data_IF_723818023785
#
_entry.id   IF_723818023785
#
_cell.length_a   1.000
_cell.length_b   1.000
_cell.length_c   1.000
_cell.angle_alpha   90.00
_cell.angle_beta   90.00
_cell.angle_gamma   90.00
#
_symmetry.space_group_name_H-M   'P 1'
#
loop_
_entity.id
_entity.type
_entity.pdbx_description
1 polymer ?
#
# COMPACT_ATOMS: atom_id res chain seq x y z
N UNK A 1 -14.37 6.04 -15.38
CA UNK A 1 -14.89 5.07 -15.73
C UNK A 1 -16.38 5.46 -16.64
N UNK A 2 -16.81 4.97 -17.85
CA UNK A 2 -17.75 5.16 -18.71
C UNK A 2 -18.78 3.81 -18.54
N UNK A 3 -19.87 4.03 -17.80
CA UNK A 3 -21.08 3.18 -18.21
C UNK A 3 -21.57 3.89 -18.79
N UNK A 4 -22.40 3.85 -19.49
CA UNK A 4 -23.38 4.07 -20.85
C UNK A 4 -23.21 5.86 -21.09
N UNK A 5 -22.34 6.07 -21.06
CA UNK A 5 -22.13 7.76 -21.25
C UNK A 5 -22.24 9.09 -20.11
N UNK A 6 -22.47 8.17 -18.81
CA UNK A 6 -22.44 8.62 -17.65
C UNK A 6 -20.87 8.34 -17.07
N UNK A 7 -20.49 10.14 -16.86
CA UNK A 7 -19.41 10.87 -15.82
C UNK A 7 -19.37 10.45 -14.60
N UNK A 8 -19.20 9.40 -13.74
CA UNK A 8 -18.77 9.18 -12.61
C UNK A 8 -17.80 11.01 -11.82
N UNK A 9 -17.88 11.47 -11.16
CA UNK A 9 -17.97 12.07 -10.15
C UNK A 9 -16.53 11.80 -9.60
N UNK A 10 -14.97 11.85 -9.48
CA UNK A 10 -13.68 11.68 -8.61
C UNK A 10 -13.22 12.52 -7.99
N UNK A 11 -12.47 12.03 -6.71
CA UNK A 11 -11.76 13.33 -6.34
C UNK A 11 -10.66 12.44 -5.57
N UNK A 12 -9.29 12.45 -6.19
CA UNK A 12 -8.08 12.26 -6.21
C UNK A 12 -7.69 12.60 -3.97
N UNK A 13 -7.09 11.94 -3.38
CA UNK A 13 -7.23 12.58 -1.72
C UNK A 13 -6.21 13.82 -1.89
N UNK A 14 -5.32 14.11 -2.32
CA UNK A 14 -4.94 15.63 -2.64
C UNK A 14 -5.93 16.46 -2.77
N UNK A 15 -6.68 16.34 -3.61
CA UNK A 15 -8.04 17.52 -3.54
C UNK A 15 -8.96 16.96 -2.35
N UNK A 16 -8.80 16.39 -1.90
CA UNK A 16 -9.53 15.72 -0.05
C UNK A 16 -8.81 16.67 0.64
N UNK A 17 -7.82 16.58 0.65
CA UNK A 17 -6.72 17.13 1.66
C UNK A 17 -6.45 18.41 1.27
N UNK A 18 -6.94 18.84 0.32
CA UNK A 18 -6.86 20.42 -0.52
C UNK A 18 -5.21 20.87 -0.85
N UNK A 19 -4.54 19.48 -0.67
CA UNK A 19 -3.46 19.56 -1.00
C UNK A 19 -2.41 19.56 -3.06
N UNK A 20 -2.30 20.99 -3.57
CA UNK A 20 -1.86 21.63 -4.67
C UNK A 20 -0.88 20.25 -5.32
N UNK A 21 -0.93 19.81 -6.60
CA UNK A 21 -0.46 18.96 -7.40
C UNK A 21 1.12 18.86 -7.41
N UNK A 22 1.70 19.83 -7.08
CA UNK A 22 3.00 19.73 -6.67
C UNK A 22 3.61 19.08 -5.30
N UNK A 23 3.02 18.65 -4.43
CA UNK A 23 2.51 18.59 -3.09
C UNK A 23 1.90 16.94 -2.57
N UNK A 24 1.95 16.08 -4.06
CA UNK A 24 1.08 15.18 -4.05
C UNK A 24 2.22 14.25 -3.14
N UNK A 25 3.24 13.83 -3.02
CA UNK A 25 4.23 13.25 -2.14
C UNK A 25 4.26 13.83 -0.86
N UNK A 26 3.63 15.19 -0.60
CA UNK A 26 3.99 15.66 0.97
C UNK A 26 4.10 14.77 2.14
N UNK A 27 5.39 15.37 3.22
CA UNK A 27 5.49 14.64 4.15
C UNK A 27 4.26 14.70 5.39
N UNK A 28 3.43 15.64 5.16
CA UNK A 28 2.50 15.78 6.37
C UNK A 28 1.79 15.32 6.22
N UNK A 29 1.38 14.69 5.31
CA UNK A 29 0.11 13.35 5.30
C UNK A 29 0.84 12.44 4.63
N UNK A 30 0.35 11.26 5.72
CA UNK A 30 0.99 9.88 5.46
C UNK A 30 -0.66 9.22 5.51
N UNK A 31 -0.77 7.25 4.68
CA UNK A 31 -1.65 6.06 4.48
C UNK A 31 -2.37 6.35 6.20
N UNK A 32 -2.16 6.75 7.15
CA UNK A 32 -2.64 7.01 8.64
C UNK A 32 -3.99 7.75 8.22
N UNK A 33 -3.41 9.28 7.56
CA UNK A 33 -4.15 10.23 7.56
C UNK A 33 -5.44 9.73 6.45
N UNK A 34 -5.01 9.15 5.21
CA UNK A 34 -6.13 8.43 4.20
C UNK A 34 -7.02 7.76 5.61
N UNK A 35 -6.32 6.61 5.52
CA UNK A 35 -6.98 5.71 6.59
C UNK A 35 -8.52 6.03 7.47
N UNK A 36 -7.72 7.42 8.09
CA UNK A 36 -8.39 8.35 9.08
C UNK A 36 -9.95 9.10 7.81
N UNK A 37 -9.55 9.14 6.67
CA UNK A 37 -10.81 9.61 6.07
C UNK A 37 -11.39 8.73 5.66
N UNK A 38 -11.06 7.67 5.05
CA UNK A 38 -11.46 6.57 5.11
C UNK A 38 -12.34 5.97 6.22
N UNK A 39 -12.65 5.60 7.25
CA UNK A 39 -13.11 5.39 8.40
C UNK A 39 -14.04 6.22 8.64
N UNK A 40 -13.66 7.55 8.70
CA UNK A 40 -15.11 8.34 8.58
C UNK A 40 -16.03 8.36 8.43
N UNK A 41 -16.42 8.04 6.52
CA UNK A 41 -17.18 7.75 5.73
C UNK A 41 -17.96 6.52 6.21
N UNK A 42 -19.15 6.87 6.64
CA UNK A 42 -19.89 5.66 6.98
C UNK A 42 -20.09 4.76 5.95
N UNK A 43 -20.12 4.99 4.61
CA UNK A 43 -20.05 3.88 3.66
C UNK A 43 -18.74 3.08 3.35
N UNK A 44 -17.79 3.78 4.05
CA UNK A 44 -16.55 2.93 3.88
C UNK A 44 -15.43 2.49 4.84
N UNK A 45 -16.43 2.73 5.79
CA UNK A 45 -15.63 2.29 7.44
C UNK A 45 -14.50 1.47 7.31
N UNK A 46 -14.12 0.47 8.03
CA UNK A 46 -13.16 -0.32 8.51
C UNK A 46 -12.68 -1.29 7.27
N UNK A 47 -13.98 -1.86 6.58
CA UNK A 47 -13.43 -2.12 5.28
C UNK A 47 -12.21 -2.06 4.17
N UNK A 48 -12.66 -0.54 3.83
CA UNK A 48 -11.82 0.52 2.84
C UNK A 48 -10.58 0.85 3.23
N UNK A 49 -10.10 0.73 5.20
CA UNK A 49 -8.86 0.97 5.67
C UNK A 49 -8.30 -0.56 5.35
N UNK A 50 -8.91 -1.89 5.20
CA UNK A 50 -8.38 -2.66 5.20
C UNK A 50 -7.75 -3.24 3.57
N UNK A 51 -8.76 -2.61 2.84
CA UNK A 51 -8.35 -2.60 1.16
C UNK A 51 -7.03 -1.35 1.08
N UNK A 52 -7.10 -0.49 1.84
CA UNK A 52 -5.65 0.63 1.71
C UNK A 52 -4.48 -0.06 2.23
N UNK A 53 -4.74 -1.19 3.43
CA UNK A 53 -3.58 -1.89 4.04
C UNK A 53 -3.21 -2.77 2.56
N UNK A 54 -4.24 -3.76 1.88
CA UNK A 54 -3.51 -4.14 0.79
C UNK A 54 -3.17 -3.76 -0.28
N UNK A 55 -3.13 -2.24 -0.77
CA UNK A 55 -3.08 -1.44 -1.56
C UNK A 55 -1.78 -1.21 -1.18
N UNK A 56 -1.43 -0.89 0.05
CA UNK A 56 0.37 -0.29 0.81
C UNK A 56 0.92 -2.26 0.53
N UNK A 57 0.52 -3.09 1.13
CA UNK A 57 1.17 -4.32 1.21
C UNK A 57 1.97 -4.73 0.00
N UNK A 58 0.97 -4.64 -1.53
CA UNK A 58 0.83 -4.88 -3.00
C UNK A 58 2.25 -3.94 -3.40
N UNK A 59 1.86 -2.45 -3.35
CA UNK A 59 2.38 -1.85 -3.73
C UNK A 59 4.38 -1.77 -3.12
N UNK A 60 4.48 -2.81 -1.76
CA UNK A 60 5.67 -2.87 -1.29
C UNK A 60 6.69 -4.16 -1.82
N UNK A 61 5.21 -5.23 -2.10
CA UNK A 61 5.88 -6.20 -2.67
C UNK A 61 5.96 -6.13 -4.74
N UNK A 62 5.67 -5.94 -5.00
CA UNK A 62 6.26 -4.87 -6.50
C UNK A 62 7.21 -3.91 -6.34
N UNK A 63 7.22 -3.58 -4.99
CA UNK A 63 8.20 -2.24 -5.72
C UNK A 63 8.24 -1.17 -6.03
N UNK A 64 6.53 -0.57 -5.75
CA UNK A 64 6.17 0.55 -6.15
C UNK A 64 6.26 1.72 -5.24
N UNK A 65 7.02 2.64 -5.50
CA UNK A 65 7.19 3.92 -4.31
C UNK A 65 6.17 5.00 -5.40
N UNK A 66 5.34 4.90 -5.52
CA UNK A 66 4.64 6.45 -6.77
C UNK A 66 2.77 6.00 -5.89
N UNK A 67 2.59 5.08 -5.11
CA UNK A 67 0.83 5.19 -4.32
C UNK A 67 1.22 6.59 -3.50
N UNK A 68 1.07 8.14 -4.12
CA UNK A 68 0.78 9.21 -3.95
C UNK A 68 -0.47 9.23 -3.51
N UNK A 69 -0.92 10.43 -2.97
CA UNK A 69 -2.16 11.16 -2.81
C UNK A 69 -2.94 10.92 -4.02
N UNK A 70 -2.51 11.50 -5.45
CA UNK A 70 -3.22 11.33 -6.77
C UNK A 70 -3.56 9.82 -7.22
N UNK A 71 -2.74 9.09 -6.43
CA UNK A 71 -2.53 7.65 -6.70
C UNK A 71 -4.02 6.97 -5.59
N UNK A 72 -4.68 7.67 -5.27
CA UNK A 72 -5.41 6.90 -4.36
C UNK A 72 -6.90 8.13 -4.32
N UNK A 73 -7.72 7.81 -4.74
CA UNK A 73 -8.74 8.47 -4.67
C UNK A 73 -10.64 7.78 -4.25
N UNK A 74 -11.35 8.73 -4.49
CA UNK A 74 -12.85 8.67 -4.19
C UNK A 74 -13.62 8.57 -5.03
N UNK A 75 -14.47 7.57 -5.56
CA UNK A 75 -15.81 7.93 -6.61
C UNK A 75 -17.38 8.12 -5.91
N UNK A 76 -17.80 9.08 -6.75
CA UNK A 76 -19.32 8.74 -6.13
C UNK A 76 -20.20 8.61 -7.40
N UNK A 77 -20.71 7.36 -7.23
CA UNK A 77 -21.52 6.68 -9.00
C UNK A 77 -22.81 7.97 -8.43
N UNK A 78 -23.34 8.05 -7.13
CA UNK A 78 -24.90 8.43 -7.46
C UNK A 78 -24.66 10.27 -7.07
N UNK A 79 -23.39 10.68 -6.99
CA UNK A 79 -22.87 12.19 -6.38
C UNK A 79 -22.63 12.71 -5.16
N UNK A 80 -23.28 11.64 -4.41
CA UNK A 80 -23.20 11.64 -3.18
C UNK A 80 -22.40 11.04 -1.93
N UNK A 81 -22.58 9.63 -2.14
CA UNK A 81 -21.89 8.70 -1.48
C UNK A 81 -21.16 8.55 -2.32
N UNK A 82 -19.97 8.67 -1.51
CA UNK A 82 -18.39 8.41 -1.96
C UNK A 82 -17.77 6.82 -1.76
N UNK A 83 -17.51 5.87 -2.33
CA UNK A 83 -17.11 4.50 -2.47
C UNK A 83 -15.47 4.54 -2.77
N UNK A 84 -14.61 3.54 -2.08
CA UNK A 84 -13.21 3.47 -2.25
C UNK A 84 -13.06 2.68 -4.02
N UNK A 85 -12.59 3.31 -4.96
CA UNK A 85 -12.67 2.47 -6.39
C UNK A 85 -11.37 1.51 -6.50
N UNK A 86 -11.47 0.49 -7.30
CA UNK A 86 -10.72 -0.57 -7.55
C UNK A 86 -9.09 -0.01 -7.53
N UNK A 87 -8.21 -0.41 -7.08
CA UNK A 87 -6.82 0.26 -7.30
C UNK A 87 -6.20 0.53 -8.74
N UNK A 88 -5.91 1.49 -9.29
CA UNK A 88 -5.28 1.87 -10.22
C UNK A 88 -3.77 2.32 -10.05
N UNK A 89 -3.00 2.63 -11.11
CA UNK A 89 -1.79 3.26 -11.30
C UNK A 89 -0.81 2.45 -10.01
N UNK A 90 -0.77 0.90 -10.14
CA UNK A 90 0.25 0.42 -9.56
C UNK A 90 1.43 -0.96 -10.53
N UNK A 91 2.38 -0.16 -10.40
CA UNK A 91 3.11 -0.77 -11.75
C UNK A 91 4.84 -1.55 -10.97
N UNK A 92 4.99 -2.24 -11.16
CA UNK A 92 6.10 -2.88 -10.95
C UNK A 92 7.56 -1.70 -11.09
N UNK A 93 7.83 -1.11 -10.19
CA UNK A 93 8.85 -0.05 -10.80
C UNK A 93 10.60 -0.77 -10.65
N UNK A 94 10.15 -1.89 -9.12
CA UNK A 94 11.56 -2.38 -9.54
C UNK A 94 12.04 -2.76 -10.69
N UNK A 95 11.79 -3.46 -11.55
CA UNK A 95 11.91 -4.03 -12.55
C UNK A 95 12.80 -2.56 -14.07
N UNK A 96 12.79 -1.76 -13.34
CA UNK A 96 13.39 -0.53 -14.11
C UNK A 96 13.92 0.03 -13.12
N UNK A 97 14.13 0.73 -11.83
CA UNK A 97 14.86 1.38 -11.14
C UNK A 97 14.86 0.53 -9.88
N UNK A 98 16.22 0.51 -9.05
CA UNK A 98 16.05 0.04 -7.61
C UNK A 98 15.55 0.90 -6.58
N UNK A 99 14.38 1.03 -6.51
CA UNK A 99 13.43 2.14 -5.73
C UNK A 99 12.61 1.31 -4.72
N UNK A 100 13.15 1.88 -3.61
CA UNK A 100 12.69 1.43 -2.17
C UNK A 100 11.80 2.50 -1.24
N UNK A 101 10.39 2.25 -0.68
CA UNK A 101 9.77 2.87 -0.19
C UNK A 101 8.49 2.84 -0.69
N UNK A 102 7.63 3.65 -0.16
CA UNK A 102 6.25 4.55 -0.27
C UNK A 102 5.90 5.89 -0.96
N UNK A 103 4.92 6.27 -1.36
CA UNK A 103 5.00 7.55 -2.38
C UNK A 103 4.42 8.35 -0.67
N UNK A 104 3.77 7.76 -0.02
CA UNK A 104 3.55 8.92 1.17
C UNK A 104 4.41 7.85 2.54
N UNK A 105 4.80 8.36 3.72
CA UNK A 105 4.75 7.81 5.33
C UNK A 105 3.05 7.05 5.73
N UNK A 106 4.26 5.65 5.93
CA UNK A 106 3.08 4.76 6.37
C UNK A 106 2.03 5.15 7.77
N UNK A 107 3.18 6.16 8.45
CA UNK A 107 2.58 6.68 9.63
C UNK A 107 3.04 8.09 9.94
N UNK A 108 2.87 8.96 10.82
CA UNK A 108 3.23 10.47 10.72
C UNK A 108 4.76 10.81 11.50
N UNK A 109 5.39 11.22 10.56
CA UNK A 109 6.74 11.30 10.96
C UNK A 109 7.20 11.20 12.81
N UNK A 110 6.38 12.01 12.91
CA UNK A 110 6.71 11.32 14.81
C UNK A 110 5.78 10.22 15.35
N UNK A 111 5.24 9.59 14.87
CA UNK A 111 5.12 7.91 15.65
C UNK A 111 6.06 6.84 14.74
N UNK A 112 6.61 7.47 13.31
CA UNK A 112 7.41 6.70 12.76
C UNK A 112 9.40 6.56 13.61
N UNK A 113 9.22 7.60 14.03
CA UNK A 113 10.46 8.34 14.53
C UNK A 113 10.62 7.45 15.66
N UNK A 114 9.34 7.16 16.43
CA UNK A 114 9.72 6.17 17.51
C UNK A 114 9.77 4.71 17.70
N UNK A 115 9.40 4.33 16.44
CA UNK A 115 9.44 2.85 15.79
C UNK A 115 11.01 2.67 15.52
N UNK A 116 11.46 3.37 15.19
CA UNK A 116 13.09 3.22 14.40
C UNK A 116 13.69 3.51 15.65
N UNK A 117 14.88 2.33 15.41
CA UNK A 117 15.81 2.48 15.94
C UNK A 117 17.03 3.82 15.69
N UNK A 118 17.17 3.77 17.15
CA UNK A 118 18.56 5.18 16.47
C UNK A 118 19.80 5.03 16.00
N UNK A 119 19.64 5.09 14.54
CA UNK A 119 20.92 4.70 13.57
C UNK A 119 21.90 5.99 13.43
N UNK A 120 23.27 5.67 13.77
CA UNK A 120 24.13 6.33 13.69
C UNK A 120 23.91 7.59 12.61
N UNK A 121 23.17 8.67 12.45
CA UNK A 121 23.67 9.70 11.49
C UNK A 121 23.37 9.51 9.92
N UNK A 122 22.71 8.33 9.70
CA UNK A 122 22.29 8.06 8.39
C UNK A 122 21.03 8.20 8.30
N UNK A 123 20.42 8.63 7.00
CA UNK A 123 18.97 8.83 6.53
C UNK A 123 17.89 7.71 7.11
N UNK A 124 17.30 7.19 7.86
CA UNK A 124 16.49 6.53 8.16
C UNK A 124 16.13 5.58 7.03
N UNK A 125 16.16 4.51 6.52
CA UNK A 125 15.39 3.88 5.29
C UNK A 125 13.50 3.95 5.65
N UNK A 126 12.42 4.54 5.02
CA UNK A 126 11.27 4.14 5.36
C UNK A 126 10.80 2.91 5.71
N UNK A 127 10.03 3.03 6.47
CA UNK A 127 9.32 1.98 7.17
C UNK A 127 8.61 1.11 6.35
N UNK A 128 8.49 -0.26 6.28
CA UNK A 128 7.69 -0.83 5.97
C UNK A 128 6.66 -1.55 6.76
N UNK A 129 5.76 -1.99 6.51
CA UNK A 129 4.70 -2.63 7.02
C UNK A 129 4.43 -3.61 7.61
N UNK A 130 5.49 -3.48 8.71
CA UNK A 130 5.96 -4.54 10.08
C UNK A 130 4.33 -4.94 10.53
N UNK A 131 4.61 -6.32 11.39
CA UNK A 131 3.53 -6.35 12.07
C UNK A 131 3.22 -5.35 13.50
N UNK A 132 4.32 -4.66 13.90
CA UNK A 132 4.27 -3.91 14.95
C UNK A 132 3.97 -2.35 14.35
N UNK A 133 4.31 -2.16 12.84
CA UNK A 133 4.07 -0.85 12.19
C UNK A 133 2.49 -0.82 12.28
N UNK A 134 1.85 -2.02 11.85
CA UNK A 134 0.37 -2.25 11.79
C UNK A 134 -0.33 -2.05 13.01
N UNK A 135 0.13 -2.38 13.92
CA UNK A 135 -0.12 -2.47 15.66
C UNK A 135 -0.60 -0.92 16.18
N UNK A 136 0.95 -0.11 15.42
CA UNK A 136 0.52 1.21 15.76
C UNK A 136 -0.80 1.68 14.98
N UNK A 137 -0.50 1.67 13.77
CA UNK A 137 -1.55 2.13 12.91
C UNK A 137 -3.27 1.57 13.09
N UNK A 138 -3.49 0.44 13.61
CA UNK A 138 -5.09 0.22 14.14
C UNK A 138 -4.98 0.98 15.16
N UNK A 139 -4.35 1.00 16.30
CA UNK A 139 -4.35 1.97 17.90
C UNK A 139 -4.63 2.76 17.57
N UNK A 140 -3.89 3.64 16.78
CA UNK A 140 -4.21 5.22 16.07
C UNK A 140 -5.25 5.23 15.63
N UNK A 141 -6.32 4.35 14.77
CA UNK A 141 -7.48 4.87 14.64
C UNK A 141 -8.69 3.81 15.17
N UNK A 142 -8.25 3.11 16.49
CA UNK A 142 -8.80 2.47 17.44
C UNK A 142 -9.75 1.45 16.96
N UNK A 143 -9.00 0.43 15.74
CA UNK A 143 -9.50 -0.41 15.33
C UNK A 143 -8.86 -1.83 15.76
N UNK A 144 -10.06 -2.69 15.21
CA UNK A 144 -9.69 -4.05 15.76
C UNK A 144 -8.28 -4.52 14.84
N UNK A 145 -6.93 -5.15 15.46
CA UNK A 145 -5.99 -5.33 15.05
C UNK A 145 -5.85 -6.84 14.18
N UNK A 146 -6.66 -7.71 14.59
CA UNK A 146 -7.24 -9.15 13.91
C UNK A 146 -7.54 -8.88 12.83
N UNK A 147 -8.59 -8.41 12.29
CA UNK A 147 -8.89 -8.41 11.10
C UNK A 147 -7.87 -7.97 10.24
N UNK A 148 -7.35 -6.73 10.65
CA UNK A 148 -6.07 -5.86 9.78
C UNK A 148 -5.59 -6.77 9.28
N UNK A 149 -4.50 -7.98 10.03
CA UNK A 149 -3.60 -8.33 9.87
C UNK A 149 -4.17 -9.66 9.30
N UNK A 150 -5.34 -10.36 9.34
CA UNK A 150 -5.89 -11.44 8.42
C UNK A 150 -5.66 -10.53 6.82
N UNK A 151 -6.33 -9.39 6.52
CA UNK A 151 -6.40 -8.90 5.38
C UNK A 151 -5.23 -8.65 4.70
N UNK A 152 -3.69 -8.04 5.58
CA UNK A 152 -2.60 -8.15 5.09
C UNK A 152 -2.35 -9.99 4.86
N UNK A 153 -2.11 -10.41 5.39
CA UNK A 153 -1.62 -12.22 5.45
C UNK A 153 -1.75 -12.21 4.20
N UNK A 154 -3.72 -12.37 4.17
CA UNK A 154 -4.25 -12.81 2.97
C UNK A 154 -3.97 -12.07 1.68
N UNK A 155 -3.66 -11.24 1.79
CA UNK A 155 -3.12 -10.51 0.65
C UNK A 155 -1.93 -11.59 -0.19
N UNK A 156 -0.43 -11.20 1.56
CA UNK A 156 0.49 -12.13 0.99
C UNK A 156 0.65 -13.37 0.47
N UNK A 157 -0.31 -14.17 1.09
CA UNK A 157 -0.61 -15.48 1.18
C UNK A 157 -0.87 -15.66 -0.55
N UNK A 158 -1.79 -14.83 -0.80
CA UNK A 158 -2.34 -14.81 -1.95
C UNK A 158 -1.25 -14.32 -3.20
N UNK A 159 -0.32 -13.80 -3.06
CA UNK A 159 0.72 -13.25 -3.93
C UNK A 159 1.91 -14.27 -3.91
N UNK A 160 2.26 -14.82 -3.04
CA UNK A 160 2.50 -16.25 -2.24
C UNK A 160 2.96 -17.01 -3.87
N UNK A 161 1.54 -17.23 -3.93
CA UNK A 161 0.80 -18.44 -4.58
C UNK A 161 0.97 -18.14 -6.29
N UNK A 162 0.24 -17.21 -6.40
CA UNK A 162 0.12 -16.72 -7.78
C UNK A 162 1.10 -15.98 -8.43
N UNK A 163 2.00 -15.25 -7.95
CA UNK A 163 3.05 -14.20 -8.44
C UNK A 163 3.87 -14.82 -9.10
N UNK A 164 4.67 -15.57 -8.65
CA UNK A 164 5.81 -16.43 -9.33
C UNK A 164 5.20 -17.09 -10.76
N UNK A 165 3.96 -17.61 -10.73
CA UNK A 165 4.06 -17.99 -11.96
C UNK A 165 3.77 -16.90 -13.03
N UNK A 166 2.72 -16.26 -12.64
CA UNK A 166 1.97 -15.01 -13.18
C UNK A 166 3.30 -14.10 -13.66
N UNK A 167 4.52 -13.65 -12.94
CA UNK A 167 5.82 -12.93 -13.35
C UNK A 167 6.45 -14.22 -14.19
N UNK A 168 6.17 -15.44 -14.56
CA UNK A 168 6.88 -16.50 -15.38
C UNK A 168 6.26 -16.07 -16.64
N UNK A 169 4.63 -16.11 -16.67
CA UNK A 169 3.73 -15.89 -18.17
C UNK A 169 3.65 -14.71 -18.47
N UNK A 170 4.30 -13.50 -18.14
CA UNK A 170 4.12 -12.30 -18.26
C UNK A 170 5.13 -12.08 -19.50
N UNK A 171 4.96 -10.85 -20.13
CA UNK A 171 5.45 -10.66 -21.35
C UNK A 171 6.91 -9.59 -20.78
N UNK A 172 7.19 -9.71 -19.85
CA UNK A 172 8.55 -8.96 -19.35
C UNK A 172 9.38 -9.71 -20.01
N UNK A 173 10.85 -9.23 -19.81
CA UNK A 173 12.16 -9.80 -20.03
C UNK A 173 12.66 -10.67 -19.35
N UNK A 174 13.78 -11.64 -19.80
CA UNK A 174 13.96 -12.42 -18.48
C UNK A 174 14.89 -11.65 -17.27
N UNK A 175 15.29 -10.99 -17.69
CA UNK A 175 15.89 -9.76 -16.48
C UNK A 175 15.28 -9.11 -15.51
N UNK A 176 14.23 -8.58 -16.49
CA UNK A 176 12.71 -7.84 -15.47
C UNK A 176 12.16 -8.88 -14.68
N UNK A 177 11.94 -9.99 -14.97
CA UNK A 177 10.97 -11.20 -14.36
C UNK A 177 11.98 -11.53 -13.26
N UNK A 178 13.50 -11.81 -13.52
CA UNK A 178 14.50 -11.89 -12.49
C UNK A 178 14.74 -10.48 -11.18
N UNK A 179 14.57 -9.16 -11.90
CA UNK A 179 14.00 -8.30 -10.94
C UNK A 179 13.14 -8.34 -10.16
N UNK A 180 11.85 -8.67 -10.70
CA UNK A 180 11.08 -8.68 -9.84
C UNK A 180 10.74 -9.54 -8.63
N UNK A 181 11.06 -10.51 -9.41
CA UNK A 181 10.93 -12.09 -8.41
C UNK A 181 11.84 -11.84 -7.30
N UNK A 182 12.98 -11.14 -7.68
CA UNK A 182 14.15 -11.03 -6.12
C UNK A 182 13.79 -9.88 -5.35
N UNK A 183 12.85 -8.97 -5.84
CA UNK A 183 12.68 -8.06 -5.17
C UNK A 183 11.50 -8.53 -4.16
N UNK A 184 10.26 -9.64 -4.79
CA UNK A 184 9.24 -9.96 -3.97
C UNK A 184 9.77 -10.77 -3.16
N UNK A 185 10.87 -11.66 -3.52
CA UNK A 185 11.33 -12.69 -2.22
C UNK A 185 12.26 -12.19 -1.13
N UNK A 186 12.66 -10.76 -2.04
CA UNK A 186 13.30 -10.05 -0.48
C UNK A 186 12.32 -9.37 0.99
N UNK A 187 10.93 -9.17 0.25
CA UNK A 187 9.63 -8.25 1.12
C UNK A 187 9.82 -9.45 2.36
N UNK A 188 10.16 -9.05 3.36
CA UNK A 188 9.91 -9.35 4.90
C UNK A 188 9.33 -10.37 5.34
N UNK A 189 7.68 -10.48 5.06
CA UNK A 189 6.64 -10.91 5.12
C UNK A 189 7.03 -12.14 3.91
N UNK A 190 7.31 -12.13 2.73
CA UNK A 190 7.05 -13.46 1.93
C UNK A 190 8.22 -13.96 2.24
N UNK A 191 9.44 -13.51 2.40
CA UNK A 191 11.03 -14.57 3.12
C UNK A 191 10.08 -15.05 4.26
N UNK A 192 9.40 -14.85 5.07
CA UNK A 192 9.54 -15.62 6.15
C UNK A 192 8.51 -16.80 5.67
N UNK A 193 7.39 -16.54 4.55
CA UNK A 193 6.59 -17.76 3.87
C UNK A 193 7.90 -18.81 3.57
N UNK A 194 8.65 -18.36 2.59
CA UNK A 194 9.49 -19.35 2.05
C UNK A 194 10.46 -20.29 2.90
N UNK A 195 10.85 -19.69 3.82
CA UNK A 195 11.37 -20.10 5.22
C UNK A 195 10.41 -21.80 5.83
N UNK A 196 9.21 -21.06 6.30
CA UNK A 196 8.48 -21.86 6.49
C UNK A 196 7.95 -23.42 5.89
N UNK A 197 7.92 -22.65 4.19
CA UNK A 197 7.73 -24.02 3.39
C UNK A 197 8.65 -24.53 3.56
N UNK A 198 10.13 -24.46 3.18
CA UNK A 198 11.58 -25.12 2.99
C UNK A 198 11.56 -25.63 4.93
N UNK A 199 10.86 -25.81 5.54
CA UNK A 199 10.43 -26.40 6.82
C UNK A 199 9.76 -27.84 7.03
N UNK A 200 8.69 -27.63 6.18
CA UNK A 200 7.99 -28.55 6.18
C UNK A 200 7.51 -29.14 5.05
N UNK A 201 9.01 -29.15 4.38
CA UNK A 201 9.12 -29.98 3.11
C UNK A 201 10.43 -30.98 3.85
#
# INVERSE_FOLDING_TARGET
DREANARVHCEDFAQVFGSMPEDKYTTRISYLNVAAVLLARLSLGVGAVHELLRRITVNEMLGNPDMHLKNLGLWYPDGRNAVFPPAYDIVAHTIYTPVTGHGLRILPEELEAKLRPKADGKRAKKIQLTPGVLRVFCNQLGIAESPAIKAVTGCIWAAYRTWPAMIEASLLTPGQKAKLQAHFYKHHAVAGLKLRDKMSN
#
